data_IF_312802749009
#
_entry.id   IF_312802749009
#
_cell.length_a   1.000
_cell.length_b   1.000
_cell.length_c   1.000
_cell.angle_alpha   90.00
_cell.angle_beta   90.00
_cell.angle_gamma   90.00
#
_symmetry.space_group_name_H-M   'P 1'
#
loop_
_entity.id
_entity.type
_entity.pdbx_description
1 polymer ?
#
# COMPACT_ATOMS: atom_id res chain seq x y z
N UNK A 1 4.85 7.36 26.36
CA UNK A 1 4.22 7.29 25.01
C UNK A 1 5.04 6.59 24.62
N UNK A 2 5.40 5.40 23.72
CA UNK A 2 6.19 4.79 23.55
C UNK A 2 6.70 5.51 21.76
N UNK A 3 7.68 5.73 21.35
CA UNK A 3 7.83 6.34 19.78
C UNK A 3 7.16 5.16 18.72
N UNK A 4 5.79 5.62 18.20
CA UNK A 4 5.89 4.71 17.33
C UNK A 4 7.45 4.88 16.17
N UNK A 5 7.31 3.65 16.16
CA UNK A 5 8.35 3.52 14.84
C UNK A 5 7.78 3.77 13.15
N UNK A 6 7.78 4.96 12.72
CA UNK A 6 7.55 5.50 11.35
C UNK A 6 8.19 5.47 10.58
N UNK A 7 8.27 4.31 9.31
CA UNK A 7 9.64 3.88 8.77
C UNK A 7 9.65 5.57 7.80
N UNK A 8 10.81 5.51 7.00
CA UNK A 8 11.14 6.07 5.68
C UNK A 8 10.39 5.48 4.43
N UNK A 9 9.11 6.07 3.76
CA UNK A 9 9.07 5.49 2.40
C UNK A 9 9.23 6.31 1.57
N UNK A 10 9.57 6.38 0.52
CA UNK A 10 9.26 6.92 -0.95
C UNK A 10 8.40 6.70 -1.83
N UNK A 11 7.77 7.62 -2.77
CA UNK A 11 6.90 7.09 -3.47
C UNK A 11 8.06 7.34 -5.14
N UNK A 12 8.27 5.68 -5.63
CA UNK A 12 8.89 5.88 -6.88
C UNK A 12 7.99 6.08 -7.81
N UNK A 13 7.04 5.82 -8.07
CA UNK A 13 6.12 5.91 -9.62
C UNK A 13 4.37 6.29 -9.17
N UNK A 14 4.08 6.95 -9.29
CA UNK A 14 2.54 7.63 -9.56
C UNK A 14 1.71 6.46 -10.08
N UNK A 15 0.83 6.19 -10.16
CA UNK A 15 0.08 5.32 -10.90
C UNK A 15 -1.15 5.71 -11.79
N UNK A 16 -2.14 5.13 -12.30
CA UNK A 16 -3.02 5.81 -13.22
C UNK A 16 -4.33 5.36 -12.27
N UNK A 17 -5.53 6.47 -12.60
CA UNK A 17 -6.85 6.54 -12.02
C UNK A 17 -7.69 4.89 -13.03
N UNK A 18 -8.36 4.40 -13.34
CA UNK A 18 -8.85 3.71 -14.67
C UNK A 18 -10.31 3.71 -13.87
N UNK A 19 -11.08 4.19 -14.79
CA UNK A 19 -12.56 5.00 -14.34
C UNK A 19 -13.54 3.79 -13.65
N UNK A 20 -13.43 2.48 -14.81
CA UNK A 20 -14.05 1.64 -14.32
C UNK A 20 -13.75 0.77 -13.05
N UNK A 21 -12.48 1.05 -12.68
CA UNK A 21 -12.13 0.33 -11.32
C UNK A 21 -12.53 1.27 -9.81
N UNK A 22 -12.23 2.67 -10.62
CA UNK A 22 -12.06 3.42 -9.22
C UNK A 22 -13.83 3.85 -9.04
N UNK A 23 -14.53 3.88 -10.15
CA UNK A 23 -15.83 4.60 -9.69
C UNK A 23 -16.75 3.83 -10.10
N UNK A 24 -16.35 2.47 -10.72
CA UNK A 24 -17.29 1.32 -11.06
C UNK A 24 -17.72 0.23 -9.60
N UNK A 25 -18.39 -0.56 -9.64
CA UNK A 25 -19.31 -1.27 -8.93
C UNK A 25 -18.28 -1.65 -7.56
N UNK A 26 -17.04 -1.88 -7.80
CA UNK A 26 -16.03 -2.08 -6.57
C UNK A 26 -15.41 -0.80 -6.37
N UNK A 27 -16.09 0.57 -6.55
CA UNK A 27 -14.90 1.99 -6.35
C UNK A 27 -14.79 1.69 -4.57
N UNK A 28 -15.56 0.73 -3.72
CA UNK A 28 -14.96 1.13 -2.36
C UNK A 28 -13.50 0.55 -1.81
N UNK A 29 -13.28 -0.70 -2.70
CA UNK A 29 -12.18 -1.30 -2.87
C UNK A 29 -11.25 -0.65 -3.27
N UNK A 30 -11.40 0.69 -4.04
CA UNK A 30 -10.35 1.56 -4.67
C UNK A 30 -9.51 2.50 -4.39
N UNK A 31 -10.17 2.94 -3.04
CA UNK A 31 -9.55 4.15 -2.02
C UNK A 31 -9.30 3.64 -0.43
N UNK A 32 -8.40 4.34 -0.28
CA UNK A 32 -7.75 4.37 1.17
C UNK A 32 -8.48 5.42 1.59
N UNK A 33 -9.03 5.56 3.00
CA UNK A 33 -10.03 6.19 3.77
C UNK A 33 -9.13 6.81 5.15
N UNK A 34 -8.96 8.11 5.47
CA UNK A 34 -8.09 8.58 6.48
C UNK A 34 -9.02 9.28 6.92
N UNK A 35 -9.10 9.22 8.34
CA UNK A 35 -9.82 9.48 9.10
C UNK A 35 -8.85 11.32 9.68
N UNK A 36 -9.44 12.05 9.52
CA UNK A 36 -8.83 13.71 10.52
C UNK A 36 -9.85 14.12 11.38
N UNK A 37 -9.12 15.03 12.00
CA UNK A 37 -10.03 15.99 12.91
C UNK A 37 -9.78 17.46 12.73
N UNK A 38 -10.79 18.10 12.17
CA UNK A 38 -10.77 19.54 11.49
C UNK A 38 -11.97 20.14 12.51
N UNK A 39 -11.77 20.73 13.08
CA UNK A 39 -12.48 21.77 13.62
C UNK A 39 -13.33 21.06 14.88
N UNK A 40 -12.88 19.85 15.53
CA UNK A 40 -13.98 18.67 16.21
C UNK A 40 -14.49 18.17 15.69
N UNK A 41 -14.40 18.12 14.26
CA UNK A 41 -15.44 17.00 13.74
C UNK A 41 -14.27 16.22 13.16
N UNK A 42 -15.06 15.22 12.82
CA UNK A 42 -14.12 14.09 11.98
C UNK A 42 -14.48 14.36 10.65
N UNK A 43 -13.44 14.55 9.97
CA UNK A 43 -13.27 14.01 8.28
C UNK A 43 -12.91 13.11 7.64
N UNK A 44 -13.26 12.62 7.06
CA UNK A 44 -13.17 11.63 6.03
C UNK A 44 -12.70 12.08 4.76
N UNK A 45 -11.09 11.83 4.55
CA UNK A 45 -10.19 11.73 3.05
C UNK A 45 -10.44 10.77 2.44
N UNK A 46 -10.68 10.72 1.29
CA UNK A 46 -10.26 9.55 0.16
C UNK A 46 -9.25 9.75 -1.04
N UNK A 47 -7.82 8.69 -0.68
CA UNK A 47 -6.97 8.55 -1.41
C UNK A 47 -6.89 7.31 -2.34
N UNK A 48 -6.72 7.66 -3.69
CA UNK A 48 -6.72 6.56 -4.44
C UNK A 48 -6.05 5.45 -4.26
N UNK A 49 -6.22 4.45 -4.72
CA UNK A 49 -5.07 3.34 -4.82
C UNK A 49 -4.38 3.03 -6.19
N UNK A 50 -4.33 4.06 -6.85
CA UNK A 50 -3.82 3.69 -8.36
C UNK A 50 -2.99 2.79 -8.73
N UNK A 51 -3.46 2.20 -9.69
CA UNK A 51 -3.04 1.00 -10.42
C UNK A 51 -1.48 1.26 -11.49
N UNK A 52 -0.38 0.85 -11.00
CA UNK A 52 0.95 0.97 -11.02
C UNK A 52 1.48 1.70 -10.55
N UNK A 53 1.29 2.26 -9.23
CA UNK A 53 1.75 3.30 -8.02
C UNK A 53 2.73 2.25 -7.09
N UNK A 54 4.11 2.57 -7.40
CA UNK A 54 5.11 2.18 -6.44
C UNK A 54 5.79 2.84 -5.26
N UNK A 55 5.58 2.43 -4.29
CA UNK A 55 6.55 2.56 -3.37
C UNK A 55 7.31 1.79 -2.40
N UNK A 56 8.17 2.40 -2.20
CA UNK A 56 9.72 1.87 -1.67
C UNK A 56 9.95 2.06 0.02
N UNK A 57 9.89 0.89 0.83
CA UNK A 57 10.91 1.28 2.68
C UNK A 57 12.18 0.18 2.57
N UNK A 58 12.45 0.57 3.33
CA UNK A 58 13.33 -0.08 3.67
C UNK A 58 13.60 -1.07 4.85
N UNK A 59 13.35 -1.92 5.19
CA UNK A 59 13.16 -3.19 6.14
C UNK A 59 14.82 -4.38 6.66
N UNK A 60 15.44 -4.09 7.20
CA UNK A 60 16.57 -4.45 8.07
C UNK A 60 17.78 -4.31 6.84
N UNK A 61 18.00 -3.22 6.27
CA UNK A 61 18.44 -2.59 5.30
C UNK A 61 18.27 -3.07 4.23
N UNK A 62 17.23 -3.79 3.93
CA UNK A 62 16.74 -4.04 2.20
C UNK A 62 15.63 -3.36 1.61
N UNK A 63 15.79 -3.36 0.61
CA UNK A 63 14.65 -2.40 -0.23
C UNK A 63 13.01 -3.06 -0.21
N UNK A 64 12.09 -2.87 -0.22
CA UNK A 64 10.88 -3.29 -0.52
C UNK A 64 10.12 -2.52 -1.36
N UNK A 65 9.76 -3.05 -2.48
CA UNK A 65 9.11 -2.10 -3.31
C UNK A 65 7.74 -2.70 -3.30
N UNK A 66 6.51 -2.33 -3.30
CA UNK A 66 5.21 -2.71 -3.05
C UNK A 66 4.23 -1.85 -4.46
N UNK A 67 3.81 -2.80 -5.40
CA UNK A 67 3.22 -2.35 -6.12
C UNK A 67 1.74 -2.59 -6.57
N UNK A 68 0.85 -1.70 -6.66
CA UNK A 68 -0.47 -1.47 -6.89
C UNK A 68 -0.99 -2.32 -8.08
N UNK A 69 -1.41 -3.34 -8.35
CA UNK A 69 -1.86 -3.78 -9.54
C UNK A 69 -3.24 -4.20 -9.60
N UNK A 70 -3.75 -4.36 -10.51
CA UNK A 70 -5.19 -4.89 -10.76
C UNK A 70 -5.58 -6.42 -10.38
N UNK A 71 -6.47 -6.71 -9.72
CA UNK A 71 -6.78 -8.58 -9.66
C UNK A 71 -6.08 -8.69 -8.86
N UNK A 72 -7.08 -9.83 -7.58
CA UNK A 72 -6.66 -10.38 -6.59
C UNK A 72 -6.71 -11.84 -7.00
N UNK A 73 -6.66 -12.82 -5.81
CA UNK A 73 -6.79 -14.10 -5.82
C UNK A 73 -8.28 -14.62 -5.85
N UNK A 74 -9.45 -13.02 -5.39
CA UNK A 74 -10.51 -13.17 -5.63
C UNK A 74 -11.06 -12.86 -6.59
N UNK A 75 -11.11 -11.83 -7.06
CA UNK A 75 -11.61 -11.41 -8.55
C UNK A 75 -10.68 -10.30 -9.47
N UNK A 76 -10.56 -10.30 -10.57
CA UNK A 76 -9.73 -9.96 -11.37
C UNK A 76 -10.18 -8.27 -11.74
N UNK A 77 -11.16 -7.93 -10.91
CA UNK A 77 -11.25 -6.01 -10.87
C UNK A 77 -11.17 -5.83 -9.37
N UNK A 78 -11.07 -6.69 -8.75
CA UNK A 78 -10.15 -5.76 -7.30
C UNK A 78 -8.96 -5.37 -7.19
N UNK A 79 -8.35 -4.84 -6.27
CA UNK A 79 -7.14 -4.23 -5.82
C UNK A 79 -6.30 -5.17 -5.57
N UNK A 80 -5.30 -5.48 -6.32
CA UNK A 80 -4.30 -6.11 -6.11
C UNK A 80 -2.92 -5.50 -5.50
N UNK A 81 -1.99 -6.24 -4.60
CA UNK A 81 -0.78 -5.99 -4.26
C UNK A 81 -0.06 -6.63 -4.28
N UNK A 82 1.34 -6.67 -4.96
CA UNK A 82 2.59 -7.20 -5.59
C UNK A 82 3.77 -6.44 -4.31
N UNK A 83 4.42 -6.95 -3.96
CA UNK A 83 5.89 -6.55 -3.02
C UNK A 83 7.05 -7.72 -3.96
N UNK A 84 8.18 -6.87 -3.93
CA UNK A 84 9.27 -7.09 -4.54
C UNK A 84 10.76 -6.73 -3.59
N UNK A 85 11.59 -7.18 -3.59
CA UNK A 85 12.74 -6.70 -2.44
C UNK A 85 14.13 -7.50 -3.40
N UNK A 86 14.58 -6.77 -4.31
CA UNK A 86 15.91 -7.01 -4.93
C UNK A 86 15.58 -8.08 -5.98
N UNK A 87 15.94 -9.62 -5.65
CA UNK A 87 15.73 -10.16 -6.70
C UNK A 87 14.43 -11.68 -6.32
N UNK A 88 14.00 -11.06 -5.38
CA UNK A 88 12.69 -12.06 -4.46
C UNK A 88 11.14 -10.81 -4.52
N UNK A 89 10.11 -11.92 -4.87
CA UNK A 89 8.94 -11.17 -5.15
C UNK A 89 8.10 -11.89 -4.68
N UNK A 90 6.93 -11.64 -3.98
CA UNK A 90 5.58 -12.67 -3.91
C UNK A 90 5.40 -13.34 -5.47
N UNK A 91 5.16 -14.95 -5.23
CA UNK A 91 4.33 -15.73 -5.87
C UNK A 91 3.68 -15.40 -6.68
N UNK A 92 2.46 -14.47 -5.90
CA UNK A 92 1.33 -14.63 -6.01
C UNK A 92 1.01 -12.83 -5.96
N UNK A 93 -0.62 -12.23 -6.48
CA UNK A 93 -1.02 -11.13 -6.14
C UNK A 93 -1.94 -11.22 -4.49
N UNK A 94 -1.38 -10.28 -3.68
CA UNK A 94 -2.31 -10.45 -2.23
C UNK A 94 -3.02 -9.89 -1.91
N UNK A 95 -4.27 -9.67 -1.43
CA UNK A 95 -4.98 -9.34 -2.05
C UNK A 95 -5.40 -7.66 -0.58
N UNK A 96 -4.42 -7.40 0.15
CA UNK A 96 -3.98 -6.58 1.31
C UNK A 96 -2.56 -6.33 1.20
N UNK A 97 -1.95 -4.97 1.42
CA UNK A 97 -0.54 -4.70 1.44
C UNK A 97 0.34 -5.67 2.76
N UNK A 98 -0.68 -5.40 3.46
CA UNK A 98 0.09 -6.06 4.82
C UNK A 98 0.67 -7.83 4.89
N UNK A 99 -0.28 -8.40 3.85
CA UNK A 99 0.00 -9.75 3.32
C UNK A 99 1.75 -9.53 2.31
N UNK A 100 1.40 -8.90 1.34
CA UNK A 100 2.27 -9.06 0.66
C UNK A 100 4.00 -8.84 1.33
N UNK A 101 3.72 -7.56 1.87
CA UNK A 101 5.06 -7.21 2.71
C UNK A 101 5.09 -8.28 3.46
N UNK A 102 4.40 -8.66 4.58
CA UNK A 102 4.73 -10.10 5.52
C UNK A 102 5.19 -11.26 4.75
N UNK A 103 4.51 -11.43 3.96
CA UNK A 103 4.60 -12.90 3.17
C UNK A 103 6.14 -12.78 2.90
N UNK A 104 6.15 -11.69 2.01
CA UNK A 104 7.55 -11.57 1.21
C UNK A 104 9.53 -11.44 2.76
N UNK A 105 8.71 -10.59 3.52
CA UNK A 105 9.75 -10.76 4.42
C UNK A 105 10.12 -11.85 5.27
N UNK A 106 8.94 -12.68 5.53
CA UNK A 106 8.62 -13.78 6.45
C UNK A 106 9.93 -14.64 5.58
N UNK A 107 9.40 -15.16 3.86
CA UNK A 107 10.36 -15.75 2.89
C UNK A 107 11.75 -15.53 3.20
N UNK A 108 12.52 -13.98 3.00
CA UNK A 108 13.40 -13.48 2.84
C UNK A 108 14.29 -13.71 4.34
N UNK A 109 13.87 -13.46 5.62
CA UNK A 109 14.18 -13.48 6.59
C UNK A 109 14.42 -14.79 7.23
N UNK A 110 13.43 -15.38 7.46
CA UNK A 110 12.51 -16.59 8.38
C UNK A 110 12.35 -16.45 8.86
N UNK A 111 11.86 -15.21 9.45
CA UNK A 111 10.93 -14.40 10.91
C UNK A 111 9.87 -13.84 10.35
N UNK A 112 8.54 -14.54 11.59
CA UNK A 112 7.44 -13.65 11.48
C UNK A 112 7.41 -12.62 12.03
N UNK A 113 6.79 -11.40 11.05
CA UNK A 113 6.86 -10.09 11.80
C UNK A 113 5.30 -9.65 10.46
N UNK A 114 4.19 -9.20 12.03
CA UNK A 114 3.17 -8.89 10.81
C UNK A 114 3.37 -6.63 10.82
N UNK A 115 3.55 -6.33 9.48
CA UNK A 115 3.32 -5.32 9.56
C UNK A 115 2.21 -4.52 9.35
N UNK A 116 2.39 -3.36 8.79
CA UNK A 116 1.31 -2.18 8.97
C UNK A 116 1.43 -1.81 7.49
N UNK A 117 0.37 -2.54 6.82
CA UNK A 117 0.83 -2.81 4.88
C UNK A 117 0.60 -0.99 4.65
N UNK A 118 -0.34 -0.33 5.05
CA UNK A 118 -0.45 1.10 4.66
C UNK A 118 0.26 2.04 5.41
N UNK A 119 0.62 1.89 6.70
CA UNK A 119 1.69 2.38 6.79
C UNK A 119 3.10 2.48 6.27
N UNK A 120 3.75 1.03 6.27
CA UNK A 120 4.86 1.10 4.62
C UNK A 120 4.65 1.22 3.44
N UNK A 121 3.55 1.46 2.53
CA UNK A 121 2.92 2.23 1.72
C UNK A 121 3.14 3.73 2.04
N UNK A 122 3.48 3.88 3.10
CA UNK A 122 2.98 5.94 2.85
C UNK A 122 1.93 6.44 3.12
N UNK A 123 1.21 5.35 2.96
CA UNK A 123 -0.77 5.67 3.04
C UNK A 123 -0.97 7.09 4.35
N UNK A 124 0.06 7.16 5.65
CA UNK A 124 -0.70 8.00 6.25
C UNK A 124 0.72 9.33 6.03
N UNK A 125 1.28 9.40 5.10
CA UNK A 125 2.75 10.30 4.99
C UNK A 125 1.40 11.66 4.05
N UNK A 126 1.54 12.77 4.06
CA UNK A 126 1.26 14.00 3.59
C UNK A 126 1.68 14.46 2.27
N UNK A 127 2.94 14.19 2.46
CA UNK A 127 3.88 14.22 1.28
C UNK A 127 3.59 13.02 0.02
N UNK A 128 3.27 12.05 0.45
CA UNK A 128 2.98 10.76 -0.63
C UNK A 128 1.52 11.18 -1.18
N UNK A 129 1.11 11.65 -0.22
CA UNK A 129 -0.25 11.67 -0.19
C UNK A 129 -1.14 12.62 -1.35
N UNK A 130 0.04 13.94 -1.13
CA UNK A 130 -0.21 15.02 -2.05
C UNK A 130 -0.20 14.95 -3.69
N UNK A 131 0.96 13.63 -3.52
CA UNK A 131 1.83 13.30 -4.86
C UNK A 131 0.64 12.71 -6.22
N UNK A 132 -0.42 11.80 -5.28
CA UNK A 132 -1.42 10.78 -5.98
C UNK A 132 -2.69 11.30 -5.98
N UNK A 133 -2.96 12.83 -5.77
CA UNK A 133 -4.80 13.65 -5.44
C UNK A 133 -4.67 14.53 -7.08
#
# INVERSE_FOLDING_TARGET
>A
MSKQWKPSVTLIATGIIIPDLHFGPFLRNWWHVRSLQENGMKVEQYYPFQIGMKTQVELKNRPFIIRIVQGNKHNNLLLGFFCESLSESNEEVENDPTSAISNLYKRIFQTETRFSGTLLMGMDDNDILSEIV
#
